data_IF_354504196201
#
_entry.id   IF_354504196201
#
_cell.length_a   1.000
_cell.length_b   1.000
_cell.length_c   1.000
_cell.angle_alpha   90.00
_cell.angle_beta   90.00
_cell.angle_gamma   90.00
#
_symmetry.space_group_name_H-M   'P 1'
#
loop_
_entity.id
_entity.type
_entity.pdbx_description
1 polymer ?
#
# COMPACT_ATOMS: atom_id res chain seq x y z
N UNK A 1 8.02 16.84 3.97
CA UNK A 1 8.98 16.17 5.17
C UNK A 1 8.16 16.84 6.08
N UNK A 2 7.75 16.25 7.49
CA UNK A 2 7.26 16.87 8.99
C UNK A 2 5.92 16.15 9.50
N UNK A 3 5.73 14.96 9.47
CA UNK A 3 4.78 14.58 10.57
C UNK A 3 5.14 13.38 10.81
N UNK A 4 6.65 12.90 11.50
CA UNK A 4 6.97 12.01 12.70
C UNK A 4 6.86 12.61 13.80
N UNK A 5 7.20 13.75 13.65
CA UNK A 5 7.86 14.65 15.02
C UNK A 5 6.28 15.25 16.01
N UNK A 6 5.39 15.47 14.74
CA UNK A 6 3.89 15.66 15.36
C UNK A 6 3.30 14.00 15.54
N UNK A 7 4.01 12.89 15.34
CA UNK A 7 2.88 11.88 15.24
C UNK A 7 3.81 11.23 16.36
N UNK A 8 4.94 11.77 16.70
CA UNK A 8 6.15 11.17 18.01
C UNK A 8 5.21 12.38 19.45
N UNK A 9 5.09 13.36 19.14
CA UNK A 9 4.15 14.17 20.27
C UNK A 9 2.93 13.75 20.25
N UNK A 10 1.16 13.93 19.74
CA UNK A 10 0.76 12.93 19.63
C UNK A 10 0.68 11.54 20.28
N UNK A 11 1.76 10.65 20.68
CA UNK A 11 2.09 9.43 20.77
C UNK A 11 2.56 9.65 22.17
N UNK A 12 2.70 10.84 22.55
CA UNK A 12 3.34 11.12 24.57
C UNK A 12 2.43 11.63 25.22
N UNK A 13 1.33 11.88 24.52
CA UNK A 13 0.24 12.34 25.16
C UNK A 13 -0.25 11.15 26.31
N UNK A 14 -1.28 11.44 27.24
CA UNK A 14 -2.10 10.69 28.17
C UNK A 14 -3.52 11.03 27.94
N UNK A 15 -4.78 9.86 27.38
CA UNK A 15 -4.33 8.91 26.72
C UNK A 15 -3.34 8.95 25.44
N UNK A 16 -3.15 7.84 25.28
CA UNK A 16 -2.49 8.10 23.68
C UNK A 16 -3.53 8.45 22.73
N UNK A 17 -3.22 9.08 21.57
CA UNK A 17 -4.62 8.87 20.33
C UNK A 17 -4.47 7.70 19.76
N UNK A 18 -5.77 7.10 19.33
CA UNK A 18 -6.11 5.81 18.80
C UNK A 18 -5.26 6.59 17.71
N UNK A 19 -4.80 5.23 16.78
CA UNK A 19 -4.62 4.99 15.05
C UNK A 19 -5.66 4.77 14.51
N UNK A 20 -5.89 5.75 13.62
CA UNK A 20 -7.34 6.07 13.12
C UNK A 20 -6.59 5.87 11.79
N UNK A 21 -6.94 6.44 10.59
CA UNK A 21 -6.33 6.75 9.05
C UNK A 21 -4.92 7.01 8.96
N UNK A 22 -4.36 6.99 9.85
CA UNK A 22 -2.46 7.35 10.07
C UNK A 22 -1.61 6.52 9.34
N UNK A 23 -1.87 4.87 9.62
CA UNK A 23 -1.44 3.77 8.72
C UNK A 23 -1.76 4.02 7.27
N UNK A 24 -2.89 3.93 7.43
CA UNK A 24 -3.43 4.03 5.33
C UNK A 24 -2.94 5.56 4.74
N UNK A 25 -3.08 6.84 5.63
CA UNK A 25 -2.37 8.05 5.00
C UNK A 25 -0.86 8.35 4.50
N UNK A 26 -0.61 7.06 5.80
CA UNK A 26 1.17 6.79 5.49
C UNK A 26 1.67 6.24 3.99
N UNK A 27 0.70 4.72 3.91
CA UNK A 27 0.86 4.15 2.95
C UNK A 27 0.80 4.74 1.34
N UNK A 28 -0.74 5.75 1.48
CA UNK A 28 -1.18 6.26 -0.39
C UNK A 28 0.09 7.26 -0.11
N UNK A 29 0.94 7.94 0.70
CA UNK A 29 1.70 9.05 0.54
C UNK A 29 3.51 8.10 0.21
N UNK A 30 3.23 6.74 0.72
CA UNK A 30 4.47 6.49 0.21
C UNK A 30 5.72 6.52 1.42
N UNK A 31 5.09 6.73 2.87
CA UNK A 31 5.86 6.94 4.57
C UNK A 31 6.26 5.76 4.78
N UNK A 32 7.18 4.80 4.20
CA UNK A 32 7.36 3.74 4.98
C UNK A 32 8.10 3.85 6.34
N UNK A 33 8.60 4.67 6.36
CA UNK A 33 9.63 5.18 7.72
C UNK A 33 8.90 5.59 8.67
N UNK A 34 7.31 6.25 8.58
CA UNK A 34 6.16 6.13 9.67
C UNK A 34 5.59 4.98 9.84
N UNK A 35 4.99 4.45 9.00
CA UNK A 35 4.77 2.83 8.80
C UNK A 35 5.91 2.01 10.01
N UNK A 36 7.27 2.08 9.64
CA UNK A 36 7.65 0.88 10.39
C UNK A 36 7.68 1.51 11.95
N UNK A 37 7.94 2.94 12.06
CA UNK A 37 7.90 3.55 13.49
C UNK A 37 6.33 3.21 14.47
N UNK A 38 5.51 3.49 13.12
CA UNK A 38 4.14 2.94 13.88
C UNK A 38 4.07 1.71 14.57
N UNK A 39 4.66 0.42 14.12
CA UNK A 39 4.58 -0.84 14.23
C UNK A 39 5.47 -1.00 15.53
N UNK A 40 5.85 -0.14 15.76
CA UNK A 40 7.22 0.03 16.80
C UNK A 40 6.52 0.64 18.23
N UNK A 41 5.11 1.22 18.30
CA UNK A 41 4.83 1.78 19.13
C UNK A 41 3.87 0.92 20.31
N UNK A 42 3.54 1.57 21.21
CA UNK A 42 3.00 0.67 22.32
C UNK A 42 1.52 1.47 22.95
N UNK A 43 -0.22 1.33 22.56
CA UNK A 43 -0.10 0.59 21.39
C UNK A 43 -0.28 0.38 20.00
N UNK A 44 0.49 -0.40 19.38
CA UNK A 44 0.89 -0.58 17.65
C UNK A 44 -0.04 -0.02 17.17
N UNK A 45 -0.29 0.92 15.77
CA UNK A 45 -0.61 0.36 14.68
C UNK A 45 -1.31 -0.33 14.63
N UNK A 46 -2.67 -0.72 14.54
CA UNK A 46 -3.25 -1.94 14.06
C UNK A 46 -3.21 -2.47 12.60
N UNK A 47 -2.12 -3.85 12.78
CA UNK A 47 -1.97 -4.43 11.06
C UNK A 47 -2.65 -5.45 11.31
N UNK A 48 -4.12 -5.82 11.75
CA UNK A 48 -5.01 -6.35 11.59
C UNK A 48 -5.39 -6.76 10.09
N UNK A 49 -6.36 -7.84 9.62
CA UNK A 49 -5.84 -8.34 8.11
C UNK A 49 -6.56 -7.13 7.58
N UNK A 50 -8.20 -6.33 8.20
CA UNK A 50 -8.60 -5.59 7.39
C UNK A 50 -7.80 -4.29 6.88
N UNK A 51 -6.68 -3.88 7.98
CA UNK A 51 -6.25 -2.51 8.53
C UNK A 51 -4.81 -2.57 7.29
N UNK A 52 -4.69 -4.09 7.43
CA UNK A 52 -3.16 -4.22 5.84
C UNK A 52 -3.47 -4.05 4.67
N UNK A 53 -5.49 -4.94 4.28
CA UNK A 53 -5.68 -4.74 2.91
C UNK A 53 -5.91 -3.23 2.55
N UNK A 54 -6.57 -2.58 3.53
CA UNK A 54 -6.64 -0.85 3.11
C UNK A 54 -5.11 -0.71 3.23
N UNK A 55 -3.91 -0.94 3.83
CA UNK A 55 -2.83 -0.39 3.39
C UNK A 55 -2.27 -0.67 2.43
N UNK A 56 -2.14 -1.73 1.93
CA UNK A 56 -1.83 -2.34 0.00
C UNK A 56 -2.32 -1.61 -0.67
N UNK A 57 -4.00 -1.78 -0.67
CA UNK A 57 -4.57 -0.79 -1.53
C UNK A 57 -4.32 0.74 -1.79
N UNK A 58 -4.06 1.15 -0.85
CA UNK A 58 -3.55 2.54 -0.71
C UNK A 58 -2.37 3.27 -1.46
N UNK A 59 -1.38 2.40 -0.56
CA UNK A 59 -0.23 1.73 -1.13
C UNK A 59 0.19 1.83 -2.94
N UNK A 60 -0.73 1.01 -3.45
CA UNK A 60 -0.65 0.49 -4.99
C UNK A 60 -1.40 1.85 -5.01
N UNK A 61 -2.12 2.29 -4.67
CA UNK A 61 -3.32 3.24 -5.55
C UNK A 61 -1.99 4.64 -5.70
N UNK A 62 -0.87 4.65 -4.57
CA UNK A 62 -0.05 5.74 -4.43
C UNK A 62 1.15 5.29 -5.45
N UNK A 63 1.14 4.00 -6.02
CA UNK A 63 2.35 3.54 -6.81
C UNK A 63 3.36 3.48 -6.18
N UNK A 64 3.02 3.09 -4.27
CA UNK A 64 4.09 3.27 -3.64
C UNK A 64 4.90 1.83 -3.39
N UNK A 65 5.80 1.31 -4.65
CA UNK A 65 5.79 -0.06 -4.70
C UNK A 65 7.45 -0.45 -3.26
N UNK A 66 8.04 0.16 -3.03
CA UNK A 66 8.83 0.22 -1.36
C UNK A 66 8.12 -0.45 -0.14
N UNK A 67 6.82 0.57 -0.16
CA UNK A 67 5.86 -0.16 1.21
C UNK A 67 5.30 -1.60 0.59
N UNK A 68 4.38 -1.57 -0.59
CA UNK A 68 3.83 -3.21 -0.94
C UNK A 68 4.95 -4.12 -0.58
N UNK A 69 6.44 -4.07 -1.06
CA UNK A 69 7.56 -4.81 -0.54
C UNK A 69 7.88 -5.24 1.00
N UNK A 70 8.15 -4.05 1.74
CA UNK A 70 7.67 -3.87 3.10
C UNK A 70 6.55 -4.69 3.48
N UNK A 71 5.20 -4.54 3.65
CA UNK A 71 4.06 -5.84 3.67
C UNK A 71 3.77 -6.94 3.20
N UNK A 72 4.56 -6.96 2.12
CA UNK A 72 5.03 -8.51 1.48
C UNK A 72 5.57 -9.46 2.12
N UNK A 73 6.91 -8.87 3.09
CA UNK A 73 7.59 -9.12 3.49
C UNK A 73 7.30 -9.66 5.02
N UNK A 74 6.55 -9.18 5.67
CA UNK A 74 5.62 -9.35 6.98
C UNK A 74 5.13 -10.83 7.05
N UNK A 75 5.33 -11.61 7.93
CA UNK A 75 4.13 -12.77 8.31
C UNK A 75 3.14 -12.87 8.95
N UNK A 76 1.81 -13.69 8.59
CA UNK A 76 2.03 -14.15 6.98
C UNK A 76 2.20 -13.14 5.89
N UNK A 77 2.49 -13.44 3.99
CA UNK A 77 2.57 -12.90 3.25
C UNK A 77 0.80 -12.65 3.12
N UNK A 78 0.55 -11.91 2.71
CA UNK A 78 -0.89 -10.73 2.00
C UNK A 78 -1.35 -11.46 1.24
N UNK A 79 -2.77 -11.68 0.74
CA UNK A 79 -3.12 -11.91 -0.63
C UNK A 79 -3.40 -11.26 -1.42
N UNK A 80 -2.94 -10.86 -2.43
CA UNK A 80 -2.91 -9.52 -3.19
C UNK A 80 -4.29 -8.72 -3.41
N UNK A 81 -5.45 -9.30 -3.17
CA UNK A 81 -6.91 -8.47 -2.70
C UNK A 81 -7.10 -7.48 -4.06
N UNK A 82 -7.51 -6.16 -3.00
CA UNK A 82 -7.49 -5.05 -3.90
C UNK A 82 -6.40 -4.05 -4.58
N UNK A 83 -5.06 -4.60 -4.35
CA UNK A 83 -3.61 -4.16 -4.67
C UNK A 83 -3.48 -3.96 -6.54
N UNK A 84 -3.51 -4.89 -7.16
CA UNK A 84 -3.80 -4.87 -8.24
C UNK A 84 -4.63 -4.36 -8.98
N UNK A 85 -5.88 -4.31 -8.45
CA UNK A 85 -6.73 -3.24 -9.41
C UNK A 85 -6.41 -1.75 -9.10
N UNK A 86 -6.26 -1.23 -7.90
CA UNK A 86 -6.05 -0.35 -7.32
C UNK A 86 -4.54 0.07 -7.74
N UNK A 87 -3.87 -0.64 -8.12
CA UNK A 87 -2.17 -0.02 -9.46
C UNK A 87 -2.85 -0.37 -10.64
N UNK A 88 -4.20 -0.56 -10.84
CA UNK A 88 -4.70 -0.52 -12.32
C UNK A 88 -5.00 0.68 -12.75
N UNK A 89 -5.97 0.88 -12.01
CA UNK A 89 -6.81 2.03 -11.98
C UNK A 89 -6.24 3.61 -11.74
N UNK A 90 -4.84 3.49 -10.98
CA UNK A 90 -4.09 4.55 -11.27
C UNK A 90 -2.96 4.52 -12.43
N UNK A 91 -3.12 3.56 -12.63
CA UNK A 91 -1.61 3.30 -14.20
C UNK A 91 -0.39 2.93 -13.71
N UNK A 92 -0.14 2.18 -12.36
CA UNK A 92 1.08 1.92 -11.42
C UNK A 92 1.56 0.92 -12.19
N UNK A 93 2.19 0.77 -13.86
CA UNK A 93 3.03 -0.01 -13.79
C UNK A 93 3.83 -1.01 -13.66
N UNK A 94 4.67 -0.24 -12.21
CA UNK A 94 5.73 -0.46 -11.80
C UNK A 94 5.21 -1.42 -10.66
N UNK A 95 4.31 -1.10 -9.89
CA UNK A 95 3.52 -1.73 -9.20
C UNK A 95 2.87 -3.46 -9.38
N UNK A 96 2.49 -3.21 -10.86
CA UNK A 96 1.94 -4.27 -11.57
C UNK A 96 3.09 -5.40 -11.70
N UNK A 97 3.88 -4.77 -12.34
CA UNK A 97 5.03 -5.68 -13.25
C UNK A 97 5.86 -6.32 -12.05
N UNK A 98 6.06 -5.57 -10.47
CA UNK A 98 6.79 -6.75 -9.67
C UNK A 98 5.46 -7.18 -8.84
N UNK A 99 4.57 -7.00 -8.97
CA UNK A 99 3.25 -8.14 -8.58
C UNK A 99 2.89 -9.21 -9.03
N UNK A 100 3.11 -9.23 -10.74
CA UNK A 100 2.94 -10.28 -11.47
C UNK A 100 4.35 -11.30 -11.11
N UNK A 101 5.75 -10.85 -11.31
CA UNK A 101 6.87 -11.33 -10.66
C UNK A 101 6.64 -12.05 -9.55
N UNK A 102 5.36 -11.66 -8.23
CA UNK A 102 6.07 -12.73 -7.37
C UNK A 102 5.54 -13.93 -7.59
N UNK A 103 5.12 -14.61 -5.78
CA UNK A 103 5.04 -15.98 -5.98
C UNK A 103 3.95 -15.82 -4.35
N UNK A 104 2.68 -16.53 -4.66
CA UNK A 104 1.60 -16.31 -5.76
C UNK A 104 1.60 -15.07 -6.17
N UNK A 105 1.54 -14.97 -7.64
CA UNK A 105 1.69 -13.95 -8.45
C UNK A 105 0.09 -13.66 -8.16
N UNK A 106 0.10 -11.74 -8.10
CA UNK A 106 -1.26 -11.22 -8.49
C UNK A 106 -2.64 -11.84 -9.44
N UNK A 107 -3.78 -11.79 -8.85
CA UNK A 107 -4.46 -12.67 -9.88
C UNK A 107 -5.14 -11.11 -10.89
N UNK A 108 -4.18 -11.55 -11.74
CA UNK A 108 -5.18 -10.21 -12.82
C UNK A 108 -6.17 -11.30 -13.51
N UNK A 109 -7.22 -10.75 -12.59
CA UNK A 109 -8.79 -10.75 -13.38
C UNK A 109 -9.13 -10.27 -14.56
N UNK A 110 -9.94 -10.62 -15.58
CA UNK A 110 -10.29 -10.33 -16.84
C UNK A 110 -10.47 -8.54 -16.52
N UNK A 111 -11.25 -8.03 -15.31
CA UNK A 111 -11.27 -6.94 -14.84
C UNK A 111 -10.13 -6.08 -14.69
N UNK A 112 -9.04 -6.46 -14.11
CA UNK A 112 -7.84 -5.95 -13.74
C UNK A 112 -7.02 -5.57 -15.23
N UNK A 113 -7.42 -6.44 -16.40
CA UNK A 113 -6.53 -6.59 -17.83
C UNK A 113 -7.53 -5.48 -18.15
N UNK A 114 -8.36 -5.37 -18.25
CA UNK A 114 -9.63 -4.59 -19.36
C UNK A 114 -9.31 -3.18 -18.97
N UNK A 115 -8.81 -3.04 -17.22
CA UNK A 115 -8.63 -1.52 -16.83
C UNK A 115 -7.19 -1.70 -16.95
N UNK A 116 -6.09 -2.42 -17.35
CA UNK A 116 -4.84 -1.86 -17.35
C UNK A 116 -4.72 -1.01 -19.09
N UNK A 117 -5.73 -2.30 -20.05
CA UNK A 117 -5.45 -2.31 -20.99
C UNK A 117 -6.10 -0.40 -21.46
N UNK A 118 -7.23 -0.01 -21.37
CA UNK A 118 -7.79 1.11 -21.12
C UNK A 118 -7.32 2.28 -20.92
N UNK A 119 -6.22 2.13 -19.13
CA UNK A 119 -5.09 3.13 -19.13
C UNK A 119 -3.87 3.05 -19.78
N UNK A 120 -3.37 1.78 -20.75
CA UNK A 120 -2.35 1.48 -21.36
C UNK A 120 -2.52 2.89 -22.48
N UNK A 121 -3.93 2.57 -23.04
CA UNK A 121 -4.45 3.24 -24.22
C UNK A 121 -4.83 4.86 -23.70
N UNK A 122 -5.07 5.17 -22.38
CA UNK A 122 -5.34 6.62 -22.34
C UNK A 122 -4.28 7.14 -22.03
N UNK A 123 -3.29 6.85 -21.00
CA UNK A 123 -1.58 6.97 -20.99
C UNK A 123 -0.77 6.80 -21.64
N UNK A 124 -1.24 6.41 -22.36
CA UNK A 124 0.12 6.11 -23.89
C UNK A 124 1.26 4.85 -23.17
N UNK A 125 0.94 4.07 -22.78
CA UNK A 125 2.16 3.44 -22.27
C UNK A 125 1.79 1.65 -22.80
N UNK A 126 2.02 1.93 -23.78
CA UNK A 126 1.74 0.38 -25.04
C UNK A 126 2.56 -0.71 -24.52
N UNK A 127 3.31 -0.59 -23.37
CA UNK A 127 4.60 -1.61 -22.96
C UNK A 127 3.90 -2.88 -21.91
N UNK A 128 3.01 -2.65 -21.51
CA UNK A 128 2.35 -3.66 -20.54
C UNK A 128 0.95 -4.53 -21.25
N UNK A 129 0.74 -4.38 -22.25
CA UNK A 129 -0.05 -5.93 -23.19
C UNK A 129 1.40 -6.63 -23.57
#
# INVERSE_FOLDING_TARGET
GGHLEVLKWLRGLNPPRPWHNTCTSAAEKGHLNVLRWAREQDPPCPFDEDVRDSICAEAAEGGHLEVLKWLRGLNPPRPWHNTCTSAAEKGHLNVLRWAREQDPPCPFDEDVRDSICAEAAEGGHLEVL
#
